data_IF_490744426037
#
_entry.id   IF_490744426037
#
_cell.length_a   1.000
_cell.length_b   1.000
_cell.length_c   1.000
_cell.angle_alpha   90.00
_cell.angle_beta   90.00
_cell.angle_gamma   90.00
#
_symmetry.space_group_name_H-M   'P 1'
#
loop_
_entity.id
_entity.type
_entity.pdbx_description
1 polymer ?
#
# COMPACT_ATOMS: atom_id res chain seq x y z
N UNK A 1 -3.63 24.22 9.22
CA UNK A 1 -4.05 22.95 10.22
C UNK A 1 -3.97 22.02 8.84
N UNK A 2 -5.12 21.53 8.46
CA UNK A 2 -5.49 21.06 7.87
C UNK A 2 -4.69 20.34 6.19
N UNK A 3 -4.13 21.16 5.57
CA UNK A 3 -3.48 21.11 4.61
C UNK A 3 -1.80 20.70 5.13
N UNK A 4 -1.13 21.36 6.65
CA UNK A 4 -0.06 20.75 7.38
C UNK A 4 0.05 19.42 7.70
N UNK A 5 -1.41 18.95 7.67
CA UNK A 5 -0.92 17.15 8.24
C UNK A 5 -1.56 16.23 7.19
N UNK A 6 -1.51 16.96 5.62
CA UNK A 6 -1.93 16.33 4.62
C UNK A 6 -0.45 15.79 4.25
N UNK A 7 -0.04 16.88 4.33
CA UNK A 7 1.55 17.17 3.66
C UNK A 7 2.80 16.36 5.17
N UNK A 8 1.97 16.16 6.32
CA UNK A 8 2.65 15.29 7.04
C UNK A 8 2.76 13.80 6.75
N UNK A 9 1.25 14.01 6.79
CA UNK A 9 1.07 12.19 5.96
C UNK A 9 1.78 11.73 5.07
N UNK A 10 1.41 12.60 4.25
CA UNK A 10 2.05 12.22 2.60
C UNK A 10 4.00 11.96 2.94
N UNK A 11 4.38 13.03 3.68
CA UNK A 11 5.47 12.72 3.84
C UNK A 11 6.48 11.74 4.35
N UNK A 12 6.02 11.19 5.72
CA UNK A 12 5.47 10.12 6.22
C UNK A 12 5.69 8.64 5.33
N UNK A 13 4.65 8.70 4.70
CA UNK A 13 4.58 7.69 3.51
C UNK A 13 5.67 7.70 2.61
N UNK A 14 6.19 8.86 1.89
CA UNK A 14 7.48 8.86 1.39
C UNK A 14 8.85 9.04 1.82
N UNK A 15 9.06 9.02 2.96
CA UNK A 15 10.36 8.57 4.03
C UNK A 15 10.65 7.04 4.12
N UNK A 16 9.29 6.32 4.16
CA UNK A 16 9.40 5.07 4.54
C UNK A 16 8.77 3.80 3.78
N UNK A 17 9.23 4.07 2.60
CA UNK A 17 8.90 3.52 1.09
C UNK A 17 9.17 2.23 1.54
N UNK A 18 8.46 1.57 1.29
CA UNK A 18 8.27 -0.15 0.79
C UNK A 18 8.58 -0.05 -0.85
N UNK A 19 7.82 0.22 -1.27
CA UNK A 19 8.03 -0.03 -3.10
C UNK A 19 7.19 1.26 -3.50
N UNK A 20 7.33 1.78 -4.57
CA UNK A 20 7.50 2.28 -5.96
C UNK A 20 6.97 1.89 -7.02
N UNK A 21 5.91 2.22 -7.49
CA UNK A 21 5.08 1.94 -8.80
C UNK A 21 4.93 2.58 -9.72
N UNK A 22 5.36 2.97 -11.00
CA UNK A 22 4.80 4.07 -11.51
C UNK A 22 3.49 4.55 -11.85
N UNK A 23 2.73 3.49 -11.73
CA UNK A 23 1.76 3.76 -12.26
C UNK A 23 0.55 2.29 -12.08
N UNK A 24 -0.54 2.68 -10.97
CA UNK A 24 -1.13 1.72 -10.30
C UNK A 24 -2.87 1.59 -11.10
N UNK A 25 -3.22 0.53 -11.55
CA UNK A 25 -4.79 0.45 -11.77
C UNK A 25 -5.55 0.18 -10.00
N UNK A 26 -6.32 1.01 -9.82
CA UNK A 26 -7.00 1.16 -8.45
C UNK A 26 -8.09 0.63 -8.57
N UNK A 27 -8.85 -0.48 -8.25
CA UNK A 27 -10.33 -1.47 -7.91
C UNK A 27 -10.37 -0.98 -6.23
N UNK A 28 -11.77 -0.43 -5.76
CA UNK A 28 -11.70 -0.26 -4.40
C UNK A 28 -13.64 -0.86 -4.38
N UNK A 29 -13.75 -1.37 -3.36
CA UNK A 29 -15.42 -1.07 -3.13
C UNK A 29 -16.18 -0.26 -2.94
N UNK A 30 -17.12 0.26 -4.03
CA UNK A 30 -17.71 1.86 -4.26
C UNK A 30 -17.03 2.69 -4.86
N UNK A 31 -15.53 2.00 -5.83
CA UNK A 31 -15.27 3.31 -6.36
C UNK A 31 -15.12 2.36 -7.28
N UNK A 32 -15.08 3.57 -8.67
CA UNK A 32 -15.39 2.86 -10.11
C UNK A 32 -13.12 2.62 -10.31
N UNK A 33 -13.10 1.77 -10.87
CA UNK A 33 -11.22 1.51 -11.11
C UNK A 33 -11.23 2.90 -11.74
N UNK A 34 -9.87 3.26 -11.10
CA UNK A 34 -9.64 4.13 -11.80
C UNK A 34 -8.02 4.08 -12.37
N UNK A 35 -7.30 4.23 -12.94
CA UNK A 35 -5.86 4.64 -13.98
C UNK A 35 -5.52 5.53 -13.16
N UNK A 36 -4.65 5.66 -12.31
CA UNK A 36 -3.88 6.45 -11.73
C UNK A 36 -2.23 6.57 -12.43
N UNK A 37 -2.18 7.37 -13.14
CA UNK A 37 -0.76 7.38 -14.33
C UNK A 37 0.38 8.12 -13.11
N UNK A 38 -0.13 8.29 -11.91
CA UNK A 38 0.67 8.81 -10.52
C UNK A 38 0.83 7.83 -10.02
N UNK A 39 2.62 7.87 -9.80
CA UNK A 39 3.27 7.21 -8.56
C UNK A 39 2.82 6.57 -7.41
N UNK A 40 2.71 5.40 -7.62
CA UNK A 40 1.78 4.87 -6.57
C UNK A 40 3.00 4.53 -5.27
N UNK A 41 2.82 4.79 -4.10
CA UNK A 41 3.78 4.83 -3.11
C UNK A 41 3.35 3.77 -2.10
N UNK A 42 3.53 2.75 -1.58
CA UNK A 42 3.49 1.67 -0.59
C UNK A 42 4.45 2.06 0.64
N UNK A 43 4.33 2.18 1.65
CA UNK A 43 5.22 2.27 2.86
C UNK A 43 4.62 1.73 4.30
N UNK A 44 5.48 1.52 5.22
CA UNK A 44 4.89 1.27 6.70
C UNK A 44 3.40 2.31 7.31
N UNK A 45 3.30 3.13 6.85
CA UNK A 45 2.44 4.06 7.16
C UNK A 45 1.19 3.79 6.16
N UNK A 46 1.05 3.56 5.26
CA UNK A 46 -0.29 3.67 4.10
C UNK A 46 0.25 3.80 2.72
N UNK A 47 -0.59 3.91 1.98
CA UNK A 47 -0.20 4.45 0.08
C UNK A 47 -0.49 5.55 0.22
N UNK A 48 0.38 6.60 -0.32
CA UNK A 48 -0.15 7.67 -1.64
C UNK A 48 -0.21 7.47 -3.05
N UNK A 49 -1.36 7.71 -3.44
CA UNK A 49 -1.82 7.19 -4.71
C UNK A 49 -2.01 9.17 -5.52
N UNK A 50 -0.76 9.74 -6.13
CA UNK A 50 -0.91 11.09 -6.33
C UNK A 50 -1.32 12.05 -5.22
N UNK A 51 -2.35 12.58 -4.93
CA UNK A 51 -2.85 13.25 -3.72
C UNK A 51 -3.55 12.55 -2.57
N UNK A 52 -4.21 11.46 -3.22
CA UNK A 52 -4.75 10.95 -2.07
C UNK A 52 -4.06 9.69 -0.93
N UNK A 53 -4.08 9.52 0.16
CA UNK A 53 -3.82 9.10 0.89
C UNK A 53 -4.55 7.86 2.02
N UNK A 54 -4.15 6.78 2.09
CA UNK A 54 -4.51 5.83 2.47
C UNK A 54 -3.77 5.30 3.44
N UNK A 55 -4.10 5.47 5.03
CA UNK A 55 -3.28 5.41 6.47
C UNK A 55 -3.66 4.20 6.89
N UNK A 56 -2.13 3.53 7.46
CA UNK A 56 -2.51 2.23 8.48
C UNK A 56 -1.50 2.65 9.15
N UNK A 57 -1.26 1.85 10.93
CA UNK A 57 0.02 1.77 11.35
C UNK A 57 0.31 2.96 12.12
N UNK A 58 -0.61 4.37 12.36
CA UNK A 58 -0.27 5.59 13.50
C UNK A 58 -1.07 5.40 14.19
N UNK A 59 -1.88 4.64 14.83
CA UNK A 59 -3.12 4.61 15.79
C UNK A 59 -2.87 3.63 17.08
N UNK A 60 -2.32 2.84 16.44
CA UNK A 60 -1.55 1.70 17.37
C UNK A 60 -2.57 0.48 17.18
N UNK A 61 -2.78 -0.33 17.91
CA UNK A 61 -3.75 -1.55 18.07
C UNK A 61 -5.15 -1.24 17.67
N UNK A 62 -5.71 0.30 18.19
CA UNK A 62 -6.81 0.54 18.15
C UNK A 62 -7.05 0.66 16.71
N UNK A 63 -6.16 1.31 15.83
CA UNK A 63 -6.17 2.49 14.44
C UNK A 63 -6.73 0.93 13.34
N UNK A 64 -6.72 1.80 12.02
CA UNK A 64 -6.52 1.27 11.17
C UNK A 64 -5.13 0.26 10.72
N UNK A 65 -4.96 -0.82 10.42
CA UNK A 65 -3.98 -1.69 10.18
C UNK A 65 -4.16 -2.58 8.75
N UNK A 66 -2.95 -2.37 7.89
CA UNK A 66 -2.51 -3.45 7.49
C UNK A 66 -2.78 -4.78 7.91
N UNK A 67 -3.34 -5.83 7.18
CA UNK A 67 -4.16 -7.06 7.83
C UNK A 67 -3.75 -8.04 7.18
N UNK A 68 -3.43 -7.92 5.63
CA UNK A 68 -3.27 -8.80 4.50
C UNK A 68 -2.20 -8.37 3.01
N UNK A 69 -1.21 -9.05 3.44
CA UNK A 69 -1.00 -8.57 1.49
C UNK A 69 -0.39 -9.79 0.62
N UNK A 70 -0.91 -9.70 -0.36
CA UNK A 70 -0.96 -10.58 -1.02
C UNK A 70 -0.33 -10.05 -2.49
N UNK A 71 0.73 -10.82 -3.36
CA UNK A 71 1.62 -10.89 -4.40
C UNK A 71 1.19 -11.41 -5.54
N UNK A 72 0.66 -11.33 -6.96
CA UNK A 72 0.36 -12.29 -8.17
C UNK A 72 1.96 -12.17 -9.05
N UNK A 73 1.67 -12.26 -10.27
CA UNK A 73 2.41 -12.18 -11.60
C UNK A 73 2.54 -10.89 -12.07
N UNK A 74 1.46 -10.14 -11.63
CA UNK A 74 1.09 -8.52 -12.40
C UNK A 74 0.63 -7.58 -11.63
N UNK A 75 -0.30 -8.25 -9.92
CA UNK A 75 -1.13 -7.19 -9.00
C UNK A 75 -0.43 -7.70 -7.61
N UNK A 76 -0.70 -7.03 -6.84
CA UNK A 76 -0.16 -6.70 -5.27
C UNK A 76 -1.69 -6.57 -4.62
N UNK A 77 -2.02 -7.02 -3.51
CA UNK A 77 -3.38 -7.02 -3.27
C UNK A 77 -2.70 -5.79 -1.65
N UNK A 78 -3.82 -5.16 -1.35
CA UNK A 78 -3.15 -4.62 0.39
C UNK A 78 -4.61 -4.69 0.92
N UNK A 79 -4.99 -5.39 2.14
CA UNK A 79 -6.23 -4.84 2.63
C UNK A 79 -5.89 -4.90 4.19
N UNK A 80 -6.35 -3.57 4.43
CA UNK A 80 -6.23 -2.64 5.83
C UNK A 80 -7.53 -2.67 6.04
N UNK A 81 -7.75 -2.09 7.48
CA UNK A 81 -8.65 -1.65 7.84
C UNK A 81 -8.54 -1.73 9.64
N UNK A 82 -9.61 -1.09 10.10
CA UNK A 82 -10.33 -1.91 11.65
C UNK A 82 -11.00 -3.13 12.02
N UNK A 83 -11.71 -3.17 12.85
CA UNK A 83 -12.20 -4.63 13.54
C UNK A 83 -13.71 -3.77 12.98
N UNK A 84 -14.08 -2.93 12.51
CA UNK A 84 -15.53 -2.40 12.18
C UNK A 84 -15.91 -2.68 10.45
N UNK A 85 -14.17 -2.55 9.82
CA UNK A 85 -14.54 -1.83 8.16
C UNK A 85 -13.17 -2.20 7.36
N UNK A 86 -13.03 -3.36 6.70
CA UNK A 86 -11.51 -3.44 6.04
C UNK A 86 -12.15 -3.02 4.25
N UNK A 87 -10.80 -2.77 3.84
CA UNK A 87 -10.52 -2.15 2.54
C UNK A 87 -9.75 -2.87 1.54
N UNK A 88 -9.71 -3.12 0.59
CA UNK A 88 -8.62 -4.18 -0.48
C UNK A 88 -8.20 -3.05 -1.49
N UNK A 89 -7.16 -2.15 -1.79
CA UNK A 89 -6.82 -1.60 -2.53
C UNK A 89 -5.61 -2.97 -3.57
N UNK A 90 -6.19 -2.84 -4.44
CA UNK A 90 -5.37 -3.35 -5.95
C UNK A 90 -4.66 -2.45 -6.30
N UNK A 91 -3.51 -2.93 -6.90
CA UNK A 91 -1.71 -2.09 -7.53
C UNK A 91 -1.65 -2.97 -8.77
N UNK A 92 -1.67 -2.50 -9.86
CA UNK A 92 -0.15 -3.39 -10.99
C UNK A 92 1.25 -3.20 -10.42
N UNK A 93 1.81 -3.89 -10.29
CA UNK A 93 3.13 -3.45 -9.98
C UNK A 93 3.99 -3.38 -10.94
N UNK A 94 4.36 -4.22 -11.98
CA UNK A 94 4.72 -4.01 -13.10
C UNK A 94 6.43 -4.88 -12.30
N UNK A 95 6.23 -5.46 -11.27
CA UNK A 95 8.24 -5.88 -11.16
C UNK A 95 8.08 -7.36 -12.14
N UNK A 96 9.05 -6.85 -12.69
CA UNK A 96 9.29 -7.42 -13.61
C UNK A 96 10.71 -8.15 -13.61
N UNK A 97 11.52 -8.09 -12.08
CA UNK A 97 12.39 -9.01 -11.43
C UNK A 97 12.30 -9.50 -10.27
N UNK A 98 12.06 -10.95 -10.27
CA UNK A 98 11.83 -11.46 -8.69
C UNK A 98 12.27 -10.97 -7.56
N UNK A 99 13.61 -10.35 -7.98
CA UNK A 99 14.32 -9.38 -6.67
C UNK A 99 13.81 -8.49 -6.05
N UNK A 100 13.13 -7.61 -6.85
CA UNK A 100 12.19 -6.83 -6.49
C UNK A 100 11.04 -7.38 -5.57
N UNK A 101 10.41 -8.53 -5.90
CA UNK A 101 9.57 -9.07 -5.19
C UNK A 101 10.00 -9.25 -4.07
N UNK A 102 11.10 -10.78 -3.86
CA UNK A 102 11.75 -10.15 -2.64
C UNK A 102 12.17 -9.60 -1.75
N UNK A 103 12.66 -8.24 -2.03
CA UNK A 103 13.05 -7.27 -1.74
C UNK A 103 11.83 -6.56 -0.88
N UNK A 104 10.56 -6.26 -1.41
CA UNK A 104 9.66 -5.90 -1.09
C UNK A 104 8.60 -6.60 0.21
N UNK A 105 8.75 -7.84 -0.23
CA UNK A 105 7.86 -8.68 0.82
C UNK A 105 9.22 -8.88 2.15
N UNK A 106 10.28 -8.47 2.17
CA UNK A 106 10.81 -8.81 2.88
C UNK A 106 10.95 -7.46 4.00
N UNK A 107 11.10 -6.64 3.52
CA UNK A 107 10.92 -5.23 3.78
C UNK A 107 9.38 -5.36 4.31
N UNK A 108 8.16 -5.39 3.94
CA UNK A 108 6.70 -5.40 4.79
C UNK A 108 6.97 -6.05 5.81
N UNK A 109 7.21 -7.84 5.76
CA UNK A 109 7.37 -8.44 6.95
C UNK A 109 8.20 -7.28 8.16
N UNK A 110 9.21 -6.70 7.53
CA UNK A 110 10.22 -6.17 8.66
C UNK A 110 9.58 -5.30 9.32
N UNK A 111 8.92 -4.06 8.70
CA UNK A 111 8.15 -3.26 8.85
C UNK A 111 6.97 -3.12 9.40
N UNK A 112 6.17 -4.13 8.95
CA UNK A 112 4.43 -3.67 9.16
C UNK A 112 4.03 -5.03 9.55
N UNK A 113 4.92 -6.07 9.92
CA UNK A 113 5.11 -7.80 10.66
C UNK A 113 3.77 -8.64 9.69
N UNK A 114 3.63 -7.92 8.70
CA UNK A 114 2.37 -8.39 7.97
C UNK A 114 3.26 -9.43 6.70
N UNK A 115 3.35 -10.76 6.75
CA UNK A 115 4.17 -11.59 5.75
C UNK A 115 2.99 -11.23 4.50
N UNK A 116 3.41 -11.17 3.34
CA UNK A 116 2.93 -11.30 2.11
C UNK A 116 2.84 -12.39 1.39
N UNK A 117 1.90 -13.06 1.17
CA UNK A 117 1.42 -14.12 0.15
C UNK A 117 1.65 -13.96 -1.15
N UNK A 118 2.73 -14.58 -1.93
CA UNK A 118 3.19 -14.76 -3.10
C UNK A 118 2.43 -16.04 -3.91
N UNK A 119 1.37 -15.91 -5.16
CA UNK A 119 1.23 -16.87 -5.57
C UNK A 119 1.59 -16.14 -7.50
N UNK A 120 2.69 -17.92 -7.56
CA UNK A 120 2.95 -17.33 -9.35
C UNK A 120 3.50 -16.42 -9.77
N UNK A 121 4.97 -16.16 -9.02
CA UNK A 121 5.47 -15.04 -9.33
C UNK A 121 7.00 -15.79 -10.38
#
# INVERSE_FOLDING_TARGET
MRQSRLLYDATLIWDNRILAVPSALISMPGRQMKKDTEETVVSTFGILIGSEIYRWGLDGVHGVRLSAVQIDKERMYLTFGDKDQTMRVELLHGMLHKQTVVEATQKLWHETGVQAEISDC
#
